data_IF_422726325002
#
_entry.id   IF_422726325002
#
_cell.length_a   1.000
_cell.length_b   1.000
_cell.length_c   1.000
_cell.angle_alpha   90.00
_cell.angle_beta   90.00
_cell.angle_gamma   90.00
#
_symmetry.space_group_name_H-M   'P 1'
#
loop_
_entity.id
_entity.type
_entity.pdbx_description
1 polymer ?
#
# COMPACT_ATOMS: atom_id res chain seq x y z
N UNK A 1 21.38 26.32 7.73
CA UNK A 1 20.22 26.43 8.37
C UNK A 1 19.51 25.63 9.11
N UNK A 2 18.38 26.57 10.32
CA UNK A 2 18.34 25.59 11.58
C UNK A 2 17.34 24.80 10.68
N UNK A 3 17.23 23.06 11.08
CA UNK A 3 16.26 22.26 10.52
C UNK A 3 15.09 22.51 11.26
N UNK A 4 13.90 22.84 11.26
CA UNK A 4 12.52 23.38 11.91
C UNK A 4 12.20 22.10 11.68
N UNK A 5 11.90 21.05 13.07
CA UNK A 5 10.86 20.05 13.18
C UNK A 5 9.84 19.90 14.06
N UNK A 6 8.98 19.87 13.27
CA UNK A 6 7.70 19.89 14.35
C UNK A 6 7.09 19.08 15.52
N UNK A 7 7.32 19.77 16.00
CA UNK A 7 6.99 19.47 17.61
C UNK A 7 6.38 18.11 18.39
N UNK A 8 5.57 17.44 17.45
CA UNK A 8 4.67 16.47 17.65
C UNK A 8 5.72 15.46 17.57
N UNK A 9 6.87 15.29 16.98
CA UNK A 9 7.98 14.39 17.13
C UNK A 9 8.86 14.45 17.77
N UNK A 10 9.05 15.30 18.93
CA UNK A 10 9.64 15.64 19.68
C UNK A 10 10.06 14.53 20.67
N UNK A 11 8.42 13.60 20.83
CA UNK A 11 8.72 11.87 21.87
C UNK A 11 10.01 11.10 20.89
N UNK A 12 10.00 11.35 19.41
CA UNK A 12 11.04 10.53 18.81
C UNK A 12 12.13 10.87 19.18
N UNK A 13 12.54 11.43 19.93
CA UNK A 13 13.89 12.17 20.59
C UNK A 13 14.55 12.07 21.73
N UNK A 14 13.33 12.02 22.96
CA UNK A 14 13.10 11.62 24.12
C UNK A 14 12.46 10.65 24.87
N UNK A 15 11.78 9.53 24.27
CA UNK A 15 11.25 8.65 24.63
C UNK A 15 12.05 7.55 25.00
N UNK A 16 11.75 6.45 26.03
CA UNK A 16 12.97 5.71 26.79
C UNK A 16 12.20 3.91 26.18
N UNK A 17 11.16 4.34 25.51
CA UNK A 17 10.21 3.36 25.05
C UNK A 17 10.97 2.43 24.19
N UNK A 18 10.79 1.32 23.95
CA UNK A 18 11.27 -0.04 22.93
C UNK A 18 10.43 0.17 21.81
N UNK A 19 9.35 0.47 21.58
CA UNK A 19 8.54 0.93 20.31
C UNK A 19 7.92 1.96 20.33
N UNK A 20 8.52 2.87 18.57
CA UNK A 20 8.25 4.19 18.71
C UNK A 20 7.17 3.89 17.60
N UNK A 21 5.78 3.73 17.32
CA UNK A 21 5.09 3.88 16.29
C UNK A 21 4.44 4.78 15.72
N UNK A 22 4.87 5.38 14.46
CA UNK A 22 4.36 6.61 13.54
C UNK A 22 3.38 6.37 12.90
N UNK A 23 2.23 6.76 13.16
CA UNK A 23 0.56 6.46 12.50
C UNK A 23 0.26 8.03 11.66
N UNK A 24 -0.16 8.01 10.63
CA UNK A 24 -0.77 9.25 10.05
C UNK A 24 -1.50 9.10 8.38
N UNK A 25 -1.71 10.19 8.28
CA UNK A 25 -2.41 10.42 7.04
C UNK A 25 -0.79 10.19 5.70
N UNK A 26 -1.19 10.32 4.40
CA UNK A 26 0.02 11.04 3.52
C UNK A 26 0.16 12.40 3.39
N UNK A 27 1.29 13.23 3.45
CA UNK A 27 1.87 14.28 3.33
C UNK A 27 2.18 14.65 5.19
N UNK A 28 2.01 14.06 6.01
CA UNK A 28 2.39 13.98 7.47
C UNK A 28 4.01 14.11 7.95
N UNK A 29 4.85 14.09 7.15
CA UNK A 29 6.04 13.97 6.97
C UNK A 29 6.45 13.32 8.15
N UNK A 30 5.62 11.79 7.98
CA UNK A 30 6.70 10.93 9.16
C UNK A 30 7.99 10.27 8.75
N UNK A 31 8.36 10.28 7.49
CA UNK A 31 9.68 9.65 6.85
C UNK A 31 10.56 10.49 7.12
N UNK A 32 10.20 12.08 6.84
CA UNK A 32 10.94 12.86 6.40
C UNK A 32 11.58 13.16 8.28
N UNK A 33 10.62 13.32 9.47
CA UNK A 33 10.84 13.18 10.75
C UNK A 33 11.81 11.90 10.89
N UNK A 34 11.81 10.74 10.98
CA UNK A 34 12.29 9.34 11.01
C UNK A 34 13.48 9.32 10.31
N UNK A 35 13.79 9.75 9.37
CA UNK A 35 14.88 9.89 8.33
C UNK A 35 15.84 10.79 9.04
N UNK A 36 15.54 12.04 9.46
CA UNK A 36 16.24 12.90 10.32
C UNK A 36 16.66 12.31 11.63
N UNK A 37 16.18 12.07 12.14
CA UNK A 37 15.97 11.61 13.64
C UNK A 37 17.07 10.34 13.12
N UNK A 38 17.49 9.05 12.29
CA UNK A 38 17.87 8.07 12.58
C UNK A 38 19.15 8.73 11.67
N UNK A 39 19.60 10.06 11.03
CA UNK A 39 20.94 10.16 10.69
C UNK A 39 21.67 11.24 12.02
N UNK A 40 20.94 11.74 12.71
CA UNK A 40 21.53 12.57 13.64
C UNK A 40 21.83 11.23 14.70
N UNK A 41 20.94 10.31 15.25
CA UNK A 41 21.10 8.90 15.97
C UNK A 41 22.72 8.38 15.47
N UNK A 42 22.93 8.08 14.39
CA UNK A 42 24.38 7.83 13.64
C UNK A 42 25.30 8.43 14.71
N UNK A 43 25.40 9.83 15.43
CA UNK A 43 26.13 10.45 15.97
C UNK A 43 26.35 9.87 17.31
N UNK A 44 25.36 9.19 17.79
CA UNK A 44 25.55 8.36 19.10
C UNK A 44 27.02 7.48 18.86
N UNK A 45 27.85 7.13 20.03
CA UNK A 45 28.85 5.70 19.90
C UNK A 45 27.62 4.40 20.05
N UNK A 46 28.39 3.56 18.88
CA UNK A 46 27.63 2.35 18.85
C UNK A 46 26.45 2.35 18.47
N UNK A 47 26.11 3.39 17.26
CA UNK A 47 24.55 3.02 16.47
C UNK A 47 24.80 1.73 15.17
N UNK A 48 23.83 1.51 14.78
CA UNK A 48 23.32 0.48 13.85
C UNK A 48 22.26 0.54 13.65
N UNK A 49 21.35 0.81 12.65
CA UNK A 49 20.34 1.32 12.18
C UNK A 49 20.00 0.58 11.07
N UNK A 50 19.12 -1.22 11.32
CA UNK A 50 18.33 -1.45 10.32
C UNK A 50 17.29 -0.44 9.65
N UNK A 51 17.08 -0.46 8.50
CA UNK A 51 16.16 0.87 8.25
C UNK A 51 15.50 -0.47 6.87
N UNK A 52 14.14 -0.68 7.34
CA UNK A 52 13.68 -1.37 6.01
C UNK A 52 12.54 -1.25 5.38
N UNK A 53 12.25 -1.36 3.86
CA UNK A 53 11.29 -1.73 3.24
C UNK A 53 11.04 -3.50 3.08
N UNK A 54 9.56 -3.48 2.43
CA UNK A 54 9.02 -4.90 2.15
C UNK A 54 10.08 -5.08 1.07
N UNK A 55 10.16 -4.23 0.02
CA UNK A 55 11.62 -5.01 -0.93
C UNK A 55 12.67 -3.84 -0.91
N UNK A 56 13.70 -3.91 -1.64
CA UNK A 56 15.02 -3.50 -1.35
C UNK A 56 14.89 -2.36 -2.93
N UNK A 57 14.56 -2.89 -4.06
CA UNK A 57 13.97 -1.90 -5.35
C UNK A 57 12.94 -0.45 -4.47
N UNK A 58 12.50 -0.70 -4.05
CA UNK A 58 12.15 0.49 -3.06
C UNK A 58 12.21 1.14 -2.14
N UNK A 59 13.66 0.77 -1.75
CA UNK A 59 14.26 1.24 -0.81
C UNK A 59 15.25 2.43 -1.84
N UNK A 60 16.12 1.43 -2.34
CA UNK A 60 16.70 1.96 -3.68
C UNK A 60 16.00 3.23 -4.32
N UNK A 61 15.17 3.69 -4.71
CA UNK A 61 14.72 4.67 -5.14
C UNK A 61 14.15 5.45 -4.65
N UNK A 62 13.74 5.62 -3.26
CA UNK A 62 13.01 6.46 -2.69
C UNK A 62 13.80 6.46 -1.21
N UNK A 63 14.09 5.96 -0.29
CA UNK A 63 14.56 5.89 1.08
C UNK A 63 16.35 6.69 0.67
N UNK A 64 17.15 5.75 0.06
CA UNK A 64 18.31 6.38 -0.42
C UNK A 64 18.65 7.64 -0.49
N UNK A 65 17.44 8.72 -1.23
CA UNK A 65 17.57 9.71 -1.90
C UNK A 65 17.46 10.70 -0.86
N UNK A 66 16.07 10.09 -0.05
CA UNK A 66 16.07 10.97 0.97
C UNK A 66 17.03 11.20 2.17
N UNK A 67 17.79 10.37 2.11
CA UNK A 67 18.78 10.44 3.68
C UNK A 67 20.05 11.47 2.91
N UNK A 68 20.38 11.09 1.55
CA UNK A 68 21.33 12.35 0.81
C UNK A 68 20.90 13.75 1.01
N UNK A 69 19.45 14.24 0.58
CA UNK A 69 18.96 14.82 1.17
C UNK A 69 18.72 15.70 2.08
N UNK A 70 18.82 14.67 3.35
CA UNK A 70 18.56 14.50 5.01
C UNK A 70 20.66 15.30 5.26
N UNK A 71 21.06 14.82 4.77
CA UNK A 71 22.87 15.11 5.31
C UNK A 71 23.20 16.41 4.27
N UNK A 72 22.48 16.56 3.29
CA UNK A 72 22.44 17.94 2.85
C UNK A 72 22.25 18.88 3.56
N UNK A 73 20.86 18.67 3.98
CA UNK A 73 19.99 19.59 4.65
C UNK A 73 20.66 19.94 6.15
N UNK A 74 21.40 19.16 6.55
CA UNK A 74 21.66 19.26 7.89
C UNK A 74 23.21 19.84 7.90
N UNK A 75 24.45 20.24 6.33
CA UNK A 75 25.13 20.43 6.19
C UNK A 75 26.20 19.51 6.69
N UNK A 76 25.99 18.42 6.48
CA UNK A 76 27.10 17.24 7.01
C UNK A 76 27.19 16.18 6.17
N UNK A 77 27.36 16.71 4.97
CA UNK A 77 28.50 15.90 3.49
C UNK A 77 29.61 15.11 4.12
N UNK A 78 30.06 15.95 4.62
CA UNK A 78 31.96 15.82 4.93
C UNK A 78 31.70 14.51 6.17
N UNK A 79 30.92 14.08 6.72
CA UNK A 79 30.62 13.50 8.04
C UNK A 79 29.96 12.06 7.49
N UNK A 80 29.50 11.79 6.24
CA UNK A 80 28.64 11.29 5.14
C UNK A 80 29.58 10.03 4.39
N UNK A 81 29.82 8.86 4.34
CA UNK A 81 29.57 8.10 2.85
C UNK A 81 28.42 7.58 2.80
N UNK A 82 28.02 7.88 1.59
CA UNK A 82 26.44 7.08 1.29
C UNK A 82 26.88 6.06 0.06
N UNK A 83 26.43 4.55 0.33
CA UNK A 83 26.37 3.99 -1.02
C UNK A 83 25.19 3.43 -1.39
N UNK A 84 24.98 2.28 -2.21
CA UNK A 84 23.96 1.76 -2.60
C UNK A 84 23.10 0.82 -1.61
N UNK A 85 23.57 0.93 -0.50
CA UNK A 85 22.55 0.04 0.68
C UNK A 85 22.90 0.31 1.93
N UNK A 86 23.73 1.46 2.05
CA UNK A 86 24.15 1.56 3.89
C UNK A 86 24.95 3.14 3.28
N UNK A 87 24.46 4.20 4.64
CA UNK A 87 24.73 5.11 5.42
C UNK A 87 26.11 5.33 6.08
N UNK A 88 26.71 5.84 6.29
CA UNK A 88 28.26 5.32 7.31
C UNK A 88 28.92 6.60 7.89
N UNK A 89 28.46 7.16 9.38
CA UNK A 89 29.04 8.33 9.29
C UNK A 89 30.50 8.16 9.95
N UNK A 90 31.56 8.57 8.96
CA UNK A 90 33.22 8.16 8.87
C UNK A 90 33.44 9.09 10.50
N UNK A 91 32.73 9.76 11.22
CA UNK A 91 33.66 10.50 12.33
C UNK A 91 33.19 9.56 13.26
N UNK A 92 31.76 8.92 13.83
CA UNK A 92 31.34 7.85 14.81
C UNK A 92 31.38 6.45 14.35
N UNK A 93 31.71 5.82 13.08
CA UNK A 93 31.00 4.93 12.71
C UNK A 93 29.40 4.12 12.98
N UNK A 94 28.77 5.17 12.90
CA UNK A 94 27.65 4.73 12.99
C UNK A 94 26.96 4.46 12.06
N UNK A 95 25.96 3.22 11.50
CA UNK A 95 25.59 2.55 10.01
C UNK A 95 24.30 3.12 10.41
N UNK A 96 23.97 3.28 8.90
CA UNK A 96 22.03 2.93 8.31
C UNK A 96 22.06 1.74 7.48
N UNK A 97 21.77 0.62 7.64
CA UNK A 97 21.89 -0.55 6.63
C UNK A 97 20.48 -0.46 5.77
N UNK A 98 20.05 -0.24 4.82
CA UNK A 98 19.42 -0.50 4.00
C UNK A 98 19.19 -1.82 3.68
N UNK A 99 17.87 -2.58 3.48
CA UNK A 99 17.14 -3.69 3.30
C UNK A 99 15.94 -4.14 3.03
N UNK A 100 15.39 -4.76 2.40
CA UNK A 100 14.04 -5.36 1.90
C UNK A 100 14.23 -5.99 2.56
N UNK A 101 12.55 -6.55 3.01
CA UNK A 101 12.31 -8.05 4.03
C UNK A 101 11.96 -8.81 3.23
N UNK A 102 11.40 -9.09 1.72
CA UNK A 102 11.25 -9.99 0.71
C UNK A 102 11.93 -9.59 -0.37
N UNK A 103 12.35 -10.88 -1.18
CA UNK A 103 13.10 -10.82 -2.03
C UNK A 103 12.34 -11.38 -3.76
N UNK A 104 12.48 -11.55 -4.70
CA UNK A 104 11.73 -12.46 -5.75
C UNK A 104 12.30 -14.23 -5.28
N UNK A 105 13.12 -14.39 -4.40
CA UNK A 105 13.18 -15.63 -3.88
C UNK A 105 12.43 -16.12 -2.87
N UNK A 106 11.60 -14.71 -1.97
CA UNK A 106 11.09 -15.05 -0.74
C UNK A 106 11.46 -13.83 0.64
N UNK A 107 11.07 -14.98 1.45
CA UNK A 107 11.95 -13.31 2.73
C UNK A 107 13.25 -13.48 3.00
N UNK A 108 13.81 -12.42 3.11
CA UNK A 108 15.00 -12.73 3.62
C UNK A 108 15.46 -12.44 5.56
N UNK A 109 14.05 -12.91 6.33
CA UNK A 109 14.12 -13.03 7.65
C UNK A 109 15.65 -13.63 8.05
N UNK A 110 15.64 -14.43 7.39
CA UNK A 110 16.99 -15.45 8.00
C UNK A 110 18.19 -14.50 8.05
N UNK A 111 18.99 -13.62 6.94
CA UNK A 111 19.85 -12.71 6.73
C UNK A 111 19.82 -11.61 7.92
N UNK A 112 18.31 -10.88 7.77
CA UNK A 112 18.10 -9.58 8.52
C UNK A 112 18.67 -10.14 10.35
N UNK A 113 17.78 -11.03 10.53
CA UNK A 113 18.44 -11.48 12.05
C UNK A 113 19.70 -11.72 12.05
N UNK A 114 20.49 -12.03 11.20
CA UNK A 114 21.98 -12.36 11.65
C UNK A 114 22.78 -11.09 11.67
N UNK A 115 21.90 -9.97 11.31
CA UNK A 115 22.95 -8.65 11.40
C UNK A 115 23.31 -8.12 12.70
N UNK A 116 24.88 -8.58 13.00
CA UNK A 116 24.89 -8.23 14.96
C UNK A 116 25.29 -7.07 14.94
N UNK A 117 25.40 -6.23 16.08
CA UNK A 117 24.65 -5.16 16.84
C UNK A 117 23.90 -4.15 16.35
N UNK A 118 22.81 -4.25 15.74
CA UNK A 118 21.72 -3.83 15.80
C UNK A 118 21.09 -2.77 16.33
N UNK A 119 21.09 -1.44 16.76
CA UNK A 119 20.60 -0.81 18.04
C UNK A 119 18.67 -0.19 17.92
N UNK A 120 18.93 -0.27 16.30
CA UNK A 120 17.86 0.85 15.79
C UNK A 120 16.93 -0.22 14.37
N UNK A 121 15.91 -1.03 14.78
CA UNK A 121 15.10 -1.42 13.33
C UNK A 121 14.08 -0.58 12.78
N UNK A 122 13.75 0.21 12.19
CA UNK A 122 13.21 0.65 11.65
C UNK A 122 12.25 0.23 9.85
N UNK A 123 11.20 0.00 10.19
CA UNK A 123 10.25 -0.75 9.24
C UNK A 123 9.25 0.51 8.70
N UNK A 124 9.30 1.08 7.67
CA UNK A 124 9.17 1.99 6.82
C UNK A 124 8.09 1.59 5.66
N UNK A 125 6.90 1.63 5.28
CA UNK A 125 5.48 1.46 4.77
C UNK A 125 5.05 0.30 5.79
N UNK A 126 4.80 0.19 7.03
CA UNK A 126 4.78 -1.21 7.64
C UNK A 126 3.22 -1.50 7.62
N UNK A 127 2.86 -1.19 6.94
CA UNK A 127 1.02 -1.46 6.39
C UNK A 127 1.38 -2.48 5.53
N UNK A 128 2.87 -2.88 4.31
CA UNK A 128 3.19 -3.41 3.86
C UNK A 128 3.38 -4.96 4.50
N UNK A 129 3.57 -4.59 5.66
CA UNK A 129 4.35 -5.97 6.51
C UNK A 129 3.41 -6.71 6.90
N UNK A 130 3.04 -7.96 6.44
CA UNK A 130 1.55 -8.79 7.12
C UNK A 130 2.26 -9.74 7.98
N UNK A 131 3.10 -10.18 7.94
CA UNK A 131 3.69 -10.98 8.26
C UNK A 131 4.46 -11.05 9.82
N UNK A 132 3.74 -10.96 10.95
CA UNK A 132 4.14 -10.65 12.50
C UNK A 132 5.40 -11.80 12.69
N UNK A 133 5.24 -13.07 12.44
CA UNK A 133 6.73 -13.99 12.68
C UNK A 133 7.71 -13.38 12.05
N UNK A 134 7.24 -12.93 11.26
CA UNK A 134 8.75 -12.16 10.11
C UNK A 134 9.72 -10.90 11.18
N UNK A 135 8.58 -9.98 11.75
CA UNK A 135 8.68 -8.96 12.53
C UNK A 135 9.35 -9.55 13.49
N UNK A 136 8.89 -10.18 14.46
CA UNK A 136 9.24 -10.87 15.86
C UNK A 136 10.66 -11.12 15.78
N UNK A 137 10.77 -12.02 14.23
CA UNK A 137 12.40 -12.73 14.66
C UNK A 137 13.60 -11.79 14.33
N UNK A 138 13.09 -10.51 13.36
CA UNK A 138 14.12 -9.24 13.38
C UNK A 138 13.80 -8.57 14.84
N UNK A 139 12.83 -8.41 15.46
CA UNK A 139 12.52 -7.40 16.71
C UNK A 139 13.73 -8.37 17.75
N UNK A 140 13.53 -9.53 17.74
CA UNK A 140 14.17 -10.39 18.60
C UNK A 140 15.63 -10.33 18.97
N UNK A 141 16.08 -9.97 17.58
CA UNK A 141 17.41 -9.46 16.94
C UNK A 141 18.12 -9.02 17.87
N UNK A 142 17.28 -7.16 18.16
CA UNK A 142 17.81 -5.76 18.08
C UNK A 142 17.73 -6.28 19.87
N UNK A 143 18.83 -6.11 20.32
CA UNK A 143 19.22 -7.06 21.84
C UNK A 143 20.68 -6.63 22.24
N UNK A 144 21.04 -5.46 21.94
CA UNK A 144 22.30 -4.74 22.32
C UNK A 144 22.28 -4.14 23.68
N UNK A 145 23.38 -4.69 24.53
CA UNK A 145 23.86 -3.84 26.16
C UNK A 145 24.35 -2.77 25.63
N UNK A 146 24.60 -1.95 24.49
CA UNK A 146 25.64 -1.04 24.65
C UNK A 146 24.90 -0.26 24.37
N UNK A 147 23.43 0.03 24.02
CA UNK A 147 23.00 1.30 23.31
C UNK A 147 21.36 1.09 23.80
N UNK A 148 20.54 1.95 23.37
CA UNK A 148 19.31 1.86 23.76
C UNK A 148 18.56 1.05 22.44
N UNK A 149 17.96 -0.23 22.70
CA UNK A 149 17.04 -0.55 21.57
C UNK A 149 15.86 0.08 21.42
N UNK A 150 15.61 0.57 19.69
CA UNK A 150 14.75 0.77 19.19
C UNK A 150 14.22 0.29 17.97
N UNK A 151 12.92 0.23 17.90
CA UNK A 151 12.07 -0.57 17.22
C UNK A 151 10.92 0.94 16.85
N UNK A 152 11.15 1.38 15.25
CA UNK A 152 10.49 2.66 15.00
C UNK A 152 9.36 1.71 13.40
N UNK A 153 8.46 1.82 13.84
CA UNK A 153 7.09 1.44 12.87
C UNK A 153 6.36 2.87 12.22
N UNK A 154 6.83 3.13 11.06
CA UNK A 154 6.49 4.44 10.22
C UNK A 154 4.81 3.52 9.37
N UNK A 155 3.56 4.01 9.52
CA UNK A 155 2.57 3.59 8.65
C UNK A 155 1.48 4.37 8.56
N UNK A 156 0.85 4.47 7.21
CA UNK A 156 -0.42 4.73 6.80
C UNK A 156 -1.36 3.75 7.22
N UNK A 157 -2.28 3.98 8.45
CA UNK A 157 -3.18 2.87 9.02
C UNK A 157 -3.67 2.27 8.11
N UNK A 158 -3.88 0.68 7.57
CA UNK A 158 -4.53 0.10 6.89
C UNK A 158 -6.58 -0.09 7.38
N UNK A 159 -6.30 -1.58 7.81
CA UNK A 159 -7.36 -2.32 8.24
C UNK A 159 -7.17 -2.51 9.78
N UNK A 160 -8.27 -2.75 10.79
CA UNK A 160 -7.71 -3.33 12.51
C UNK A 160 -7.79 -4.97 12.54
N UNK A 161 -7.80 -5.65 10.96
CA UNK A 161 -7.40 -6.82 10.86
C UNK A 161 -5.57 -7.25 10.99
N UNK A 162 -5.25 -5.77 11.05
CA UNK A 162 -3.73 -6.00 10.34
C UNK A 162 -2.92 -6.26 12.11
N UNK A 163 -2.27 -7.03 11.86
CA UNK A 163 -1.30 -7.45 13.69
C UNK A 163 -1.04 -6.10 14.33
N UNK A 164 -0.62 -4.86 13.39
CA UNK A 164 -0.22 -3.97 14.05
C UNK A 164 -1.30 -2.95 15.24
N UNK A 165 -2.29 -2.96 14.47
CA UNK A 165 -3.52 -3.02 15.53
C UNK A 165 -3.88 -4.09 16.24
N UNK A 166 -3.97 -5.26 15.79
CA UNK A 166 -3.95 -5.93 16.67
C UNK A 166 -2.76 -5.76 18.33
N UNK A 167 -2.09 -5.89 17.71
CA UNK A 167 -0.88 -6.07 18.90
C UNK A 167 -1.47 -4.67 19.82
N UNK A 168 -0.85 -3.78 19.02
CA UNK A 168 -0.54 -2.38 19.85
C UNK A 168 -1.31 -1.11 19.89
N UNK A 169 -3.04 -1.45 19.58
CA UNK A 169 -4.15 -0.87 19.56
C UNK A 169 -5.65 -1.46 19.85
N UNK A 170 -5.75 -2.87 19.31
CA UNK A 170 -6.85 -3.20 20.18
C UNK A 170 -7.20 -2.98 21.44
N UNK A 171 -6.43 -3.20 22.39
CA UNK A 171 -6.90 -3.30 23.78
C UNK A 171 -6.52 -2.18 24.30
N UNK A 172 -5.60 -1.28 23.87
CA UNK A 172 -4.84 -0.13 24.16
C UNK A 172 -4.69 0.81 23.30
N UNK A 173 -6.18 1.94 23.78
CA UNK A 173 -6.32 2.98 22.69
C UNK A 173 -7.09 3.89 23.32
N UNK A 174 -7.07 5.33 22.95
CA UNK A 174 -7.72 6.37 23.13
C UNK A 174 -8.52 7.02 21.86
N UNK A 175 -9.27 7.13 21.95
CA UNK A 175 -10.06 8.23 20.44
C UNK A 175 -9.75 9.59 21.09
N UNK A 176 -9.04 10.49 19.89
CA UNK A 176 -8.99 11.44 19.67
C UNK A 176 -9.42 12.09 18.29
N UNK A 177 -10.23 13.39 18.60
CA UNK A 177 -11.31 13.93 17.41
C UNK A 177 -10.39 14.45 16.36
N UNK A 178 -9.55 14.46 15.10
CA UNK A 178 -8.99 15.23 14.63
C UNK A 178 -10.15 16.26 13.04
N UNK A 179 -9.94 16.90 13.13
CA UNK A 179 -11.01 17.36 12.11
C UNK A 179 -12.13 16.88 11.93
N UNK A 180 -12.46 16.79 12.82
CA UNK A 180 -14.11 16.42 13.32
C UNK A 180 -14.54 14.55 13.19
N UNK A 181 -13.34 13.73 12.78
CA UNK A 181 -13.62 12.59 12.82
C UNK A 181 -12.51 11.76 13.66
N UNK A 182 -12.70 10.83 14.81
CA UNK A 182 -11.93 9.73 15.17
C UNK A 182 -10.87 9.32 15.16
N UNK A 183 -9.88 9.47 15.71
CA UNK A 183 -8.45 8.92 15.08
C UNK A 183 -8.20 8.29 17.11
N UNK A 184 -8.21 6.87 16.43
CA UNK A 184 -7.19 5.75 17.48
C UNK A 184 -5.54 6.24 17.59
N UNK A 185 -5.81 6.68 19.01
CA UNK A 185 -4.12 6.74 20.09
C UNK A 185 -3.46 5.42 20.60
N UNK A 186 -2.35 4.76 20.24
CA UNK A 186 -2.58 3.52 21.28
C UNK A 186 -1.90 4.54 22.85
N UNK A 187 -2.49 3.38 23.48
CA UNK A 187 -1.89 4.21 24.69
C UNK A 187 -1.28 2.89 25.43
N UNK A 188 -0.64 1.92 24.67
CA UNK A 188 -0.12 0.54 25.44
C UNK A 188 1.27 1.05 26.12
N UNK A 189 1.72 0.27 27.21
CA UNK A 189 2.51 1.12 27.95
C UNK A 189 4.09 0.70 27.50
N UNK A 190 4.19 -0.08 26.58
CA UNK A 190 5.93 -0.43 25.99
C UNK A 190 5.70 1.27 24.53
N UNK A 191 4.83 1.41 24.15
CA UNK A 191 4.75 2.25 22.73
C UNK A 191 5.18 3.40 23.33
N UNK A 192 5.57 4.42 22.27
CA UNK A 192 5.54 6.27 21.95
C UNK A 192 4.78 5.61 20.69
N UNK A 193 3.23 6.26 20.97
CA UNK A 193 3.26 6.76 19.66
C UNK A 193 2.89 8.07 19.25
N UNK A 194 3.34 8.67 18.09
CA UNK A 194 3.11 9.59 17.74
C UNK A 194 2.25 9.35 15.90
N UNK A 195 0.95 10.32 16.45
CA UNK A 195 -0.27 10.51 15.18
C UNK A 195 -0.02 12.00 14.49
N UNK A 196 0.66 11.96 12.88
CA UNK A 196 0.69 13.22 12.73
C UNK A 196 -0.62 12.89 11.28
N UNK A 197 -0.60 14.04 10.61
CA UNK A 197 -1.71 14.21 9.32
C UNK A 197 -1.17 15.59 8.94
N UNK A 198 -1.69 15.61 7.53
CA UNK A 198 -1.52 16.54 6.69
C UNK A 198 -1.53 17.98 7.32
N UNK A 199 -2.60 18.30 8.13
CA UNK A 199 -2.34 18.91 9.22
C UNK A 199 -1.70 19.80 9.90
N UNK A 200 -0.29 18.75 10.02
CA UNK A 200 0.72 19.26 10.94
C UNK A 200 1.72 19.80 10.05
N UNK A 201 1.72 19.49 9.06
CA UNK A 201 2.23 19.82 7.80
C UNK A 201 1.98 20.89 6.45
N UNK A 202 1.22 21.56 6.70
CA UNK A 202 0.62 22.40 5.36
C UNK A 202 1.12 23.09 5.24
N UNK A 203 2.25 23.87 6.17
CA UNK A 203 3.10 24.99 5.51
C UNK A 203 4.62 24.16 4.21
N UNK A 204 4.21 23.12 4.09
CA UNK A 204 5.18 22.55 3.26
C UNK A 204 4.22 22.13 2.61
N UNK A 205 3.09 22.04 1.95
CA UNK A 205 2.47 21.61 1.02
C UNK A 205 1.80 22.31 -0.23
N UNK A 206 2.09 21.61 -1.46
CA UNK A 206 1.36 22.88 -2.47
C UNK A 206 -0.23 22.84 -2.60
N UNK A 207 -0.26 23.92 -3.21
CA UNK A 207 -2.16 24.10 -3.05
C UNK A 207 -2.51 22.96 -3.59
N UNK A 208 -2.39 22.60 -4.87
CA UNK A 208 -2.61 21.75 -5.38
C UNK A 208 -2.72 20.20 -4.78
N UNK A 209 -1.90 19.82 -3.87
CA UNK A 209 -1.86 18.70 -2.81
C UNK A 209 -3.26 19.44 -1.72
N UNK A 210 -3.24 20.90 -1.52
CA UNK A 210 -4.30 20.66 -0.76
C UNK A 210 -5.64 20.82 -1.43
N UNK A 211 -5.42 20.95 -2.10
CA UNK A 211 -7.31 21.05 -3.47
C UNK A 211 -7.35 19.42 -3.11
N UNK A 212 -6.50 18.69 -3.48
CA UNK A 212 -6.87 16.94 -3.70
C UNK A 212 -7.52 16.92 -2.62
N UNK A 213 -6.65 16.97 -1.12
CA UNK A 213 -6.90 16.75 -0.07
C UNK A 213 -8.30 17.05 0.32
N UNK A 214 -9.02 18.50 0.00
CA UNK A 214 -10.14 19.48 0.13
C UNK A 214 -11.42 18.27 -0.90
N UNK A 215 -11.29 18.28 -1.88
CA UNK A 215 -11.88 17.96 -2.52
C UNK A 215 -11.92 16.03 -1.96
N UNK A 216 -11.43 15.46 -1.87
CA UNK A 216 -11.43 14.17 -0.78
C UNK A 216 -12.46 14.06 0.36
N UNK A 217 -12.40 15.36 0.81
CA UNK A 217 -13.02 15.47 2.23
C UNK A 217 -14.25 15.43 1.81
N UNK A 218 -14.69 16.74 0.70
CA UNK A 218 -16.04 16.96 -0.12
C UNK A 218 -16.38 15.63 -0.38
N UNK A 219 -16.16 14.40 -1.07
CA UNK A 219 -16.67 13.54 -1.57
C UNK A 219 -16.37 12.58 -0.87
N UNK A 220 -15.90 11.88 -0.31
CA UNK A 220 -16.33 10.61 1.43
C UNK A 220 -14.89 10.91 1.94
N UNK A 221 -16.02 11.52 3.34
CA UNK A 221 -15.40 11.76 4.76
C UNK A 221 -14.83 10.08 5.01
N UNK A 222 -15.15 9.12 4.68
CA UNK A 222 -14.32 7.61 5.01
C UNK A 222 -13.23 7.84 4.49
N UNK A 223 -12.95 7.93 3.18
CA UNK A 223 -11.41 8.52 2.38
C UNK A 223 -10.92 9.26 3.30
N UNK A 224 -11.33 10.16 3.10
CA UNK A 224 -10.15 11.45 3.79
C UNK A 224 -9.63 11.36 5.08
N UNK A 225 -10.45 10.77 6.10
CA UNK A 225 -10.36 10.00 7.44
C UNK A 225 -9.31 9.22 7.48
N UNK A 226 -9.43 8.00 6.46
CA UNK A 226 -8.46 7.10 6.10
C UNK A 226 -6.87 7.50 5.17
N UNK A 227 -7.02 8.19 4.61
CA UNK A 227 -5.56 8.98 3.16
C UNK A 227 -5.55 9.67 4.10
N UNK A 228 -6.22 11.11 4.17
CA UNK A 228 -5.37 11.84 4.83
C UNK A 228 -4.96 12.36 6.32
N UNK A 229 -6.09 11.53 7.13
CA UNK A 229 -5.91 12.21 8.68
C UNK A 229 -5.10 10.17 9.35
N UNK A 230 -5.14 9.43 8.77
CA UNK A 230 -4.99 8.34 9.19
C UNK A 230 -5.46 7.10 10.48
N UNK A 231 -6.91 7.35 9.71
CA UNK A 231 -7.88 6.49 10.70
C UNK A 231 -7.66 5.18 9.92
N UNK A 232 -7.63 4.15 11.23
CA UNK A 232 -7.94 2.80 10.93
C UNK A 232 -9.24 2.30 10.48
N UNK A 233 -9.39 1.24 9.00
CA UNK A 233 -10.51 0.83 8.94
C UNK A 233 -10.95 -0.01 9.50
N UNK A 234 -12.33 -0.09 10.04
CA UNK A 234 -13.19 -0.88 10.45
C UNK A 234 -13.99 -2.06 9.05
N UNK A 235 -13.36 -3.16 9.16
CA UNK A 235 -13.93 -4.40 8.20
C UNK A 235 -14.85 -4.94 8.96
N UNK A 236 -15.98 -5.05 8.48
CA UNK A 236 -17.63 -5.20 8.97
C UNK A 236 -17.60 -6.91 9.11
N UNK A 237 -17.66 -7.53 9.93
CA UNK A 237 -17.79 -8.87 9.97
C UNK A 237 -18.75 -9.82 8.87
N UNK A 238 -17.75 -10.51 7.92
CA UNK A 238 -18.65 -11.18 7.35
C UNK A 238 -17.86 -10.49 5.58
N UNK A 239 -18.27 -10.90 4.73
CA UNK A 239 -17.93 -10.14 3.11
C UNK A 239 -17.68 -8.89 2.94
N UNK A 240 -16.44 -8.70 2.90
CA UNK A 240 -16.10 -7.27 2.66
C UNK A 240 -16.37 -6.33 1.40
N UNK A 241 -17.31 -7.08 0.55
CA UNK A 241 -17.80 -6.05 -0.66
C UNK A 241 -19.82 -6.54 -0.73
N UNK A 242 -19.89 -6.75 0.64
CA UNK A 242 -21.49 -6.58 1.24
C UNK A 242 -22.23 -5.29 0.69
N UNK A 243 -21.52 -3.98 0.75
CA UNK A 243 -22.38 -3.07 0.04
C UNK A 243 -21.58 -2.45 -1.21
N UNK A 244 -21.56 -3.04 -2.19
CA UNK A 244 -21.27 -2.83 -3.40
C UNK A 244 -21.94 -1.47 -4.27
N UNK A 245 -21.61 -0.93 -4.61
CA UNK A 245 -22.23 0.88 -5.28
C UNK A 245 -22.94 -0.19 -6.98
N UNK A 246 -23.99 0.49 -7.46
CA UNK A 246 -24.15 0.02 -8.24
C UNK A 246 -24.73 0.95 -9.23
N UNK A 247 -24.98 0.84 -10.95
CA UNK A 247 -25.18 1.78 -11.76
C UNK A 247 -26.24 1.24 -12.99
N UNK A 248 -27.50 1.52 -12.86
CA UNK A 248 -28.38 1.68 -13.94
C UNK A 248 -27.77 1.98 -15.72
N UNK A 249 -27.05 0.45 -16.42
CA UNK A 249 -27.00 0.46 -17.95
C UNK A 249 -27.46 2.13 -18.53
N UNK A 250 -26.40 2.88 -19.22
CA UNK A 250 -27.15 3.65 -20.40
C UNK A 250 -26.24 3.91 -21.20
N UNK A 251 -26.43 4.28 -22.19
CA UNK A 251 -25.60 4.09 -23.38
C UNK A 251 -25.37 5.23 -23.87
N UNK A 252 -26.05 6.28 -22.70
CA UNK A 252 -25.34 7.70 -23.27
C UNK A 252 -24.67 8.33 -22.45
N UNK A 253 -23.54 7.61 -21.32
CA UNK A 253 -23.10 7.84 -20.55
C UNK A 253 -21.54 7.82 -21.52
N UNK A 254 -21.08 9.24 -21.09
CA UNK A 254 -19.72 9.37 -21.77
C UNK A 254 -18.23 9.17 -20.87
N UNK A 255 -17.35 8.18 -21.19
CA UNK A 255 -16.42 7.99 -20.08
C UNK A 255 -15.68 8.47 -20.60
N UNK A 256 -14.65 8.93 -19.76
CA UNK A 256 -13.15 9.75 -19.70
C UNK A 256 -12.30 8.64 -20.33
N UNK A 257 -11.96 7.32 -19.98
CA UNK A 257 -10.96 6.68 -20.11
C UNK A 257 -11.37 5.14 -20.36
N UNK A 258 -11.07 3.86 -20.86
CA UNK A 258 -10.98 2.65 -20.59
C UNK A 258 -9.92 1.92 -20.40
N UNK A 259 -10.29 1.41 -18.95
CA UNK A 259 -9.09 0.13 -18.68
C UNK A 259 -9.45 -0.98 -18.44
N UNK A 260 -8.86 -2.66 -18.80
CA UNK A 260 -8.90 -3.43 -18.09
C UNK A 260 -7.81 -4.11 -17.46
N UNK A 261 -8.13 -5.00 -16.72
CA UNK A 261 -7.30 -6.11 -15.81
C UNK A 261 -7.56 -7.11 -15.71
N UNK A 262 -6.34 -8.24 -15.95
CA UNK A 262 -7.06 -9.54 -16.51
C UNK A 262 -5.60 -10.51 -15.66
N UNK A 263 -6.57 -11.45 -14.77
CA UNK A 263 -5.90 -12.56 -13.44
C UNK A 263 -6.34 -13.50 -14.32
N UNK A 264 -5.00 -14.06 -14.86
CA UNK A 264 -5.08 -15.64 -15.37
C UNK A 264 -4.61 -16.72 -14.04
N UNK A 265 -5.31 -17.62 -13.94
CA UNK A 265 -5.31 -18.63 -13.55
C UNK A 265 -4.09 -19.62 -13.54
N UNK A 266 -3.39 -20.00 -12.77
CA UNK A 266 -2.17 -20.62 -13.11
C UNK A 266 -1.87 -22.23 -13.32
N UNK A 267 -3.27 -22.65 -12.39
CA UNK A 267 -3.32 -24.36 -12.82
C UNK A 267 -4.52 -24.61 -12.15
N UNK A 268 -5.19 -25.51 -12.32
CA UNK A 268 -6.37 -26.40 -12.21
C UNK A 268 -8.19 -25.33 -12.00
N UNK A 269 -8.59 -25.70 -11.20
CA UNK A 269 -10.03 -24.82 -11.34
C UNK A 269 -9.96 -23.59 -10.79
N UNK A 270 -9.17 -22.57 -10.86
CA UNK A 270 -9.36 -21.10 -10.87
C UNK A 270 -9.85 -20.37 -12.46
N UNK A 271 -10.87 -19.38 -12.11
CA UNK A 271 -11.34 -18.52 -12.85
C UNK A 271 -10.32 -17.44 -13.76
N UNK A 272 -9.89 -17.50 -15.23
CA UNK A 272 -9.75 -16.31 -15.70
C UNK A 272 -10.92 -15.03 -15.57
N UNK A 273 -9.66 -13.96 -14.82
CA UNK A 273 -11.11 -12.82 -15.00
C UNK A 273 -10.80 -11.73 -15.15
N UNK A 274 -11.09 -11.13 -16.40
CA UNK A 274 -11.26 -9.73 -17.15
C UNK A 274 -11.85 -9.00 -16.26
N UNK A 275 -11.62 -7.83 -15.69
CA UNK A 275 -12.51 -6.36 -15.62
C UNK A 275 -11.94 -5.65 -16.55
N UNK A 276 -13.34 -4.90 -17.12
CA UNK A 276 -12.86 -3.50 -17.50
C UNK A 276 -13.78 -2.25 -16.77
N UNK A 277 -12.67 -1.48 -16.71
CA UNK A 277 -13.41 -0.49 -15.80
C UNK A 277 -13.65 0.82 -16.86
N UNK A 278 -14.35 1.87 -16.52
CA UNK A 278 -13.99 2.92 -17.40
C UNK A 278 -14.96 4.05 -16.34
N UNK A 279 -13.38 5.03 -16.52
CA UNK A 279 -14.01 6.41 -15.47
C UNK A 279 -14.81 7.76 -16.17
N UNK A 280 -15.82 8.02 -14.99
CA UNK A 280 -16.05 9.73 -15.16
C UNK A 280 -15.96 10.16 -14.23
N UNK A 281 -15.11 11.24 -13.80
CA UNK A 281 -14.22 11.60 -12.88
C UNK A 281 -13.43 10.34 -12.06
N UNK A 282 -14.00 10.68 -10.76
CA UNK A 282 -13.39 9.30 -9.52
C UNK A 282 -14.34 8.15 -9.54
N UNK A 283 -15.34 8.12 -10.20
CA UNK A 283 -16.24 6.80 -10.35
C UNK A 283 -15.94 5.59 -11.35
N UNK A 284 -15.67 4.83 -11.34
CA UNK A 284 -14.83 3.95 -12.07
C UNK A 284 -16.19 2.71 -12.61
N UNK A 285 -17.00 2.53 -13.54
CA UNK A 285 -18.33 1.66 -14.07
C UNK A 285 -17.23 0.51 -14.30
N UNK A 286 -17.69 -0.70 -14.28
CA UNK A 286 -17.99 -1.72 -14.09
C UNK A 286 -18.30 -1.94 -15.54
N UNK A 287 -17.96 -1.98 -16.86
CA UNK A 287 -19.15 -2.00 -17.69
C UNK A 287 -19.11 -3.47 -18.55
N UNK A 288 -18.12 -5.04 -17.84
CA UNK A 288 -17.99 -5.49 -18.47
C UNK A 288 -17.11 -6.28 -17.31
N UNK A 289 -17.00 -7.92 -17.88
CA UNK A 289 -16.46 -8.72 -17.08
C UNK A 289 -16.57 -10.18 -17.81
N UNK A 290 -15.25 -10.75 -18.33
CA UNK A 290 -15.17 -11.68 -19.07
C UNK A 290 -14.70 -12.97 -17.32
N UNK A 291 -15.24 -13.97 -17.02
CA UNK A 291 -14.94 -14.80 -16.16
C UNK A 291 -15.57 -16.22 -16.28
N UNK A 292 -14.14 -16.75 -16.30
CA UNK A 292 -14.60 -18.16 -17.10
C UNK A 292 -13.24 -19.34 -16.95
N UNK A 293 -13.64 -20.78 -16.71
CA UNK A 293 -13.12 -21.41 -16.32
C UNK A 293 -12.20 -22.25 -17.26
N UNK A 294 -12.88 -22.05 -18.31
CA UNK A 294 -12.63 -22.15 -19.83
C UNK A 294 -10.87 -22.19 -20.56
N UNK A 295 -10.53 -22.83 -21.06
CA UNK A 295 -9.32 -22.84 -21.62
C UNK A 295 -8.66 -21.61 -22.29
N UNK A 296 -7.70 -21.39 -22.57
CA UNK A 296 -6.85 -20.20 -22.99
C UNK A 296 -7.35 -19.84 -24.78
N UNK A 297 -7.56 -20.68 -24.87
CA UNK A 297 -8.55 -20.74 -26.94
C UNK A 297 -9.66 -20.35 -26.69
N UNK A 298 -10.58 -20.57 -25.81
CA UNK A 298 -11.83 -20.03 -25.75
C UNK A 298 -11.95 -18.15 -25.04
N UNK A 299 -10.41 -18.43 -24.12
CA UNK A 299 -10.77 -17.11 -23.13
C UNK A 299 -10.33 -16.63 -24.24
N UNK A 300 -9.31 -16.24 -24.93
CA UNK A 300 -8.29 -15.47 -25.00
C UNK A 300 -9.32 -14.57 -26.32
N UNK A 301 -10.59 -14.79 -27.23
CA UNK A 301 -10.81 -14.24 -28.21
C UNK A 301 -11.93 -13.73 -27.33
N UNK A 302 -12.67 -14.27 -26.28
CA UNK A 302 -13.86 -13.41 -25.64
C UNK A 302 -12.78 -12.41 -24.68
N UNK A 303 -11.81 -12.33 -24.39
CA UNK A 303 -11.28 -10.97 -24.22
C UNK A 303 -10.80 -10.17 -24.75
N UNK A 304 -10.03 -10.50 -26.25
CA UNK A 304 -10.10 -9.51 -27.27
C UNK A 304 -11.32 -8.87 -27.79
N UNK A 305 -12.47 -9.69 -27.77
CA UNK A 305 -13.85 -9.01 -28.30
C UNK A 305 -14.72 -7.83 -27.33
N UNK A 306 -13.99 -8.14 -26.43
CA UNK A 306 -14.63 -7.68 -24.99
C UNK A 306 -13.76 -6.21 -24.74
N UNK A 307 -12.81 -6.60 -25.47
CA UNK A 307 -11.58 -4.98 -25.21
C UNK A 307 -12.15 -4.38 -26.14
N UNK A 308 -12.07 -4.78 -27.58
CA UNK A 308 -12.69 -3.96 -28.72
C UNK A 308 -13.89 -3.32 -28.27
N UNK A 309 -15.71 -3.68 -27.72
CA UNK A 309 -16.48 -3.72 -27.68
C UNK A 309 -16.66 -2.48 -26.87
N UNK A 310 -15.48 -2.34 -25.78
CA UNK A 310 -15.37 -1.52 -24.66
C UNK A 310 -13.91 0.06 -25.29
N UNK A 311 -14.03 -0.46 -26.18
CA UNK A 311 -12.89 0.33 -26.29
C UNK A 311 -12.00 0.53 -25.74
N UNK A 312 -11.24 -0.17 -24.88
CA UNK A 312 -10.27 -0.65 -24.05
C UNK A 312 -9.07 0.16 -24.62
N UNK A 313 -8.43 1.26 -23.53
CA UNK A 313 -7.22 1.65 -24.46
C UNK A 313 -6.08 1.12 -23.27
N UNK A 314 -6.47 0.73 -22.11
CA UNK A 314 -5.24 0.41 -21.37
C UNK A 314 -5.61 -0.85 -20.89
N UNK A 315 -4.77 -1.63 -21.18
CA UNK A 315 -4.84 -3.34 -20.55
C UNK A 315 -3.89 -3.67 -19.95
N UNK A 316 -3.87 -4.06 -18.61
CA UNK A 316 -3.25 -5.10 -17.75
C UNK A 316 -3.29 -6.49 -17.37
N UNK A 317 -1.73 -7.35 -17.64
CA UNK A 317 -2.43 -8.43 -17.92
C UNK A 317 -1.18 -8.83 -16.80
N UNK A 318 -1.75 -9.73 -15.83
CA UNK A 318 -0.68 -10.55 -14.32
C UNK A 318 0.71 -11.33 -15.10
N UNK A 319 1.93 -10.54 -14.62
CA UNK A 319 2.76 -11.40 -15.73
C UNK A 319 3.52 -12.28 -14.69
N UNK A 320 2.55 -13.73 -14.42
CA UNK A 320 3.48 -14.91 -14.20
C UNK A 320 3.22 -15.90 -15.66
N UNK A 321 4.12 -17.00 -15.47
CA UNK A 321 4.17 -17.61 -16.65
C UNK A 321 3.13 -17.84 -17.92
N UNK A 322 2.03 -17.94 -17.47
CA UNK A 322 0.84 -17.91 -18.29
C UNK A 322 0.52 -16.54 -18.57
N UNK A 323 0.72 -15.93 -17.96
CA UNK A 323 -0.23 -14.46 -18.27
C UNK A 323 0.90 -13.68 -19.13
N UNK A 324 2.07 -13.77 -19.27
CA UNK A 324 2.75 -13.42 -20.32
C UNK A 324 3.00 -13.70 -21.53
N UNK A 325 2.34 -15.24 -22.01
CA UNK A 325 2.15 -15.26 -22.95
C UNK A 325 1.10 -15.17 -23.46
N UNK A 326 -0.17 -15.29 -22.61
CA UNK A 326 -1.48 -14.72 -22.91
C UNK A 326 -1.65 -13.32 -23.27
N UNK A 327 -0.84 -12.20 -22.87
CA UNK A 327 -0.81 -10.89 -22.93
C UNK A 327 -0.17 -10.98 -24.71
N UNK A 328 0.69 -11.13 -24.71
CA UNK A 328 1.68 -11.44 -26.11
C UNK A 328 0.35 -11.96 -27.50
N UNK A 329 -0.43 -13.17 -27.10
CA UNK A 329 -1.27 -13.68 -27.97
C UNK A 329 -2.08 -12.59 -28.13
N UNK A 330 -2.55 -12.07 -26.74
CA UNK A 330 -4.18 -10.89 -26.72
C UNK A 330 -3.34 -9.52 -27.81
N UNK A 331 -2.27 -9.26 -27.82
CA UNK A 331 -1.60 -8.00 -28.29
C UNK A 331 -1.74 -8.30 -29.98
N UNK A 332 -1.68 -9.44 -30.40
CA UNK A 332 -2.29 -9.54 -31.71
C UNK A 332 -3.47 -9.53 -32.33
N UNK A 333 -4.06 -9.79 -31.48
CA UNK A 333 -5.76 -9.28 -31.77
C UNK A 333 -6.38 -8.13 -31.68
N UNK A 334 -5.96 -7.06 -30.72
CA UNK A 334 -6.32 -5.89 -30.07
C UNK A 334 -5.01 -5.04 -30.95
N UNK A 335 -5.24 -4.48 -31.88
CA UNK A 335 -3.70 -3.78 -32.03
C UNK A 335 -4.35 -2.17 -31.75
N UNK A 336 -5.36 -1.85 -31.33
CA UNK A 336 -5.91 -0.48 -30.65
C UNK A 336 -5.47 -0.25 -28.91
N UNK A 337 -4.99 -1.43 -28.44
CA UNK A 337 -5.45 -1.51 -26.89
C UNK A 337 -3.45 -1.49 -26.68
N UNK A 338 -3.66 -0.62 -25.92
CA UNK A 338 -1.82 -1.26 -25.41
C UNK A 338 -1.81 -2.15 -23.86
N UNK A 339 -1.39 -3.23 -24.04
CA UNK A 339 -1.02 -4.21 -23.20
C UNK A 339 -0.12 -4.24 -22.32
N UNK A 340 0.04 -3.84 -21.52
CA UNK A 340 0.80 -3.50 -20.28
C UNK A 340 1.17 -5.20 -18.67
N UNK A 341 2.14 -5.27 -18.61
CA UNK A 341 2.72 -6.46 -18.00
C UNK A 341 3.11 -6.08 -16.34
N UNK A 342 2.25 -6.64 -15.68
CA UNK A 342 2.90 -6.44 -14.32
C UNK A 342 2.62 -7.61 -13.44
N UNK A 343 3.74 -8.17 -12.65
CA UNK A 343 3.64 -8.82 -11.51
C UNK A 343 3.37 -8.19 -10.30
N UNK A 344 2.45 -8.73 -9.45
CA UNK A 344 2.45 -8.86 -8.02
C UNK A 344 3.43 -8.75 -7.30
N UNK A 345 4.28 -8.29 -5.66
CA UNK A 345 5.21 -8.54 -5.05
C UNK A 345 4.27 -8.78 -3.84
N UNK A 346 3.12 -8.20 -3.19
CA UNK A 346 2.09 -7.94 -2.05
C UNK A 346 1.30 -9.30 -1.96
N UNK A 347 1.10 -9.96 -1.37
CA UNK A 347 0.30 -10.97 -1.07
C UNK A 347 -1.11 -10.85 -1.50
N UNK A 348 -1.94 -11.74 -2.51
CA UNK A 348 -3.06 -11.43 -2.88
C UNK A 348 -4.21 -11.06 -1.59
N UNK A 349 -3.97 -11.78 -0.83
CA UNK A 349 -5.04 -11.47 0.25
C UNK A 349 -5.07 -10.31 0.96
N UNK A 350 -3.94 -9.10 1.41
CA UNK A 350 -3.48 -8.50 1.40
C UNK A 350 -4.10 -7.10 1.11
N UNK A 351 -3.56 -7.05 -0.71
CA UNK A 351 -4.11 -6.26 -2.27
C UNK A 351 -5.45 -6.50 -1.66
N UNK A 352 -5.67 -6.96 -1.62
CA UNK A 352 -7.74 -7.36 -1.71
C UNK A 352 -8.34 -6.53 -0.62
N UNK A 353 -7.59 -7.16 0.59
CA UNK A 353 -7.97 -6.06 2.05
C UNK A 353 -7.78 -4.38 1.80
N UNK A 354 -6.66 -4.21 1.51
CA UNK A 354 -5.89 -2.71 1.55
C UNK A 354 -6.96 -2.02 0.52
N UNK A 355 -7.13 -2.92 -0.52
CA UNK A 355 -8.26 -1.96 -1.82
C UNK A 355 -9.78 -2.21 -1.91
N UNK A 356 -10.36 -3.32 -0.85
CA UNK A 356 -11.33 -3.48 -0.98
C UNK A 356 -12.56 -2.14 -0.66
N UNK A 357 -11.49 -1.07 0.09
CA UNK A 357 -12.53 0.05 0.89
C UNK A 357 -12.86 1.08 -0.56
N UNK A 358 -11.87 1.21 -1.57
CA UNK A 358 -11.66 2.01 -2.21
C UNK A 358 -12.57 1.36 -3.89
N UNK A 359 -12.55 -0.17 -4.00
CA UNK A 359 -13.49 -0.71 -4.66
C UNK A 359 -14.94 -0.43 -4.10
N UNK A 360 -15.33 -0.51 -2.90
CA UNK A 360 -16.99 -0.18 -3.10
C UNK A 360 -16.64 1.45 -2.79
N UNK A 361 -16.05 2.71 -2.59
CA UNK A 361 -16.29 3.73 -2.78
C UNK A 361 -16.27 3.63 -4.22
N UNK A 362 -15.34 4.03 -5.08
CA UNK A 362 -15.47 4.06 -6.88
C UNK A 362 -15.90 3.34 -7.49
N UNK A 363 -15.84 1.95 -7.07
CA UNK A 363 -16.60 0.99 -8.62
C UNK A 363 -18.20 0.97 -8.33
N UNK A 364 -18.59 0.79 -9.61
CA UNK A 364 -19.89 1.05 -10.11
C UNK A 364 -19.78 0.04 -10.70
N UNK A 365 -20.89 -1.28 -10.58
CA UNK A 365 -21.25 -2.44 -11.07
C UNK A 365 -22.41 -2.05 -11.89
N UNK A 366 -22.89 -2.66 -12.59
CA UNK A 366 -24.45 -2.91 -12.94
C UNK A 366 -25.01 -3.51 -12.27
N UNK A 367 -26.15 -2.68 -12.45
CA UNK A 367 -27.63 -3.34 -11.42
C UNK A 367 -27.80 -4.47 -12.00
N UNK A 368 -28.77 -5.93 -11.33
CA UNK A 368 -28.33 -6.79 -11.64
C UNK A 368 -29.31 -7.65 -12.95
N UNK A 369 -30.18 -6.61 -12.82
CA UNK A 369 -30.89 -6.96 -14.48
C UNK A 369 -30.46 -6.26 -15.68
N UNK A 370 -29.25 -6.12 -15.47
CA UNK A 370 -28.10 -5.69 -16.82
C UNK A 370 -26.90 -6.56 -16.94
N UNK A 371 -26.78 -7.27 -15.45
CA UNK A 371 -25.77 -8.27 -16.02
C UNK A 371 -25.89 -9.72 -16.84
N UNK A 372 -24.85 -9.94 -17.64
CA UNK A 372 -25.28 -11.30 -18.06
C UNK A 372 -25.06 -12.91 -16.98
N UNK A 373 -24.73 -13.62 -17.51
CA UNK A 373 -24.52 -14.85 -16.22
C UNK A 373 -23.51 -14.86 -15.88
N UNK A 374 -21.92 -14.39 -16.72
CA UNK A 374 -20.84 -14.20 -16.27
C UNK A 374 -20.44 -13.08 -14.94
N UNK A 375 -21.08 -12.12 -15.78
CA UNK A 375 -21.21 -11.26 -14.59
C UNK A 375 -21.81 -11.40 -13.35
N UNK A 376 -22.73 -11.68 -13.52
CA UNK A 376 -23.55 -12.32 -12.65
C UNK A 376 -22.59 -12.79 -11.43
N UNK A 377 -22.03 -14.52 -12.08
CA UNK A 377 -21.28 -14.94 -11.28
C UNK A 377 -19.81 -14.66 -10.53
N UNK A 378 -19.64 -13.69 -11.48
CA UNK A 378 -17.91 -13.00 -11.04
C UNK A 378 -18.95 -11.94 -9.47
N UNK A 379 -19.31 -10.99 -9.48
CA UNK A 379 -20.38 -10.08 -8.62
C UNK A 379 -20.57 -11.09 -7.60
N UNK A 380 -21.15 -12.38 -7.94
CA UNK A 380 -21.50 -13.27 -6.50
C UNK A 380 -20.23 -14.09 -5.71
N UNK A 381 -19.29 -14.29 -6.63
CA UNK A 381 -17.83 -14.11 -6.03
C UNK A 381 -17.11 -13.16 -5.39
N UNK A 382 -17.35 -12.16 -5.49
CA UNK A 382 -16.90 -10.96 -5.03
C UNK A 382 -17.48 -10.71 -3.51
N UNK A 383 -18.93 -10.83 -3.29
CA UNK A 383 -20.11 -10.47 -2.50
C UNK A 383 -19.27 -11.34 -1.39
N UNK A 384 -18.77 -12.73 -1.75
CA UNK A 384 -18.70 -14.06 -1.02
C UNK A 384 -17.52 -13.74 -0.16
N UNK A 385 -16.52 -13.06 -0.91
CA UNK A 385 -14.91 -12.78 -0.52
C UNK A 385 -15.36 -12.23 1.27
N UNK A 386 -14.41 -12.77 2.46
CA UNK A 386 -14.82 -12.50 3.40
C UNK A 386 -13.29 -11.80 3.97
N UNK A 387 -13.28 -11.60 5.21
CA UNK A 387 -12.22 -10.75 5.76
C UNK A 387 -11.20 -11.38 6.28
N UNK A 388 -11.00 -12.76 6.43
CA UNK A 388 -10.43 -13.81 6.94
C UNK A 388 -9.79 -14.60 6.21
N UNK A 389 -9.91 -13.98 4.43
CA UNK A 389 -9.35 -14.78 3.51
C UNK A 389 -9.16 -16.19 3.09
N UNK A 390 -10.56 -16.66 3.32
CA UNK A 390 -10.63 -18.84 3.69
C UNK A 390 -11.67 -18.76 2.55
N UNK A 391 -12.23 -17.71 1.50
CA UNK A 391 -12.62 -17.78 0.35
C UNK A 391 -12.27 -18.68 -0.31
N UNK A 392 -13.22 -20.03 -1.07
CA UNK A 392 -12.34 -20.81 -1.98
C UNK A 392 -12.14 -20.26 -2.98
N UNK A 393 -12.39 -19.14 -3.73
CA UNK A 393 -12.17 -18.34 -5.24
C UNK A 393 -11.53 -17.01 -4.40
N UNK A 394 -10.82 -16.24 -5.66
CA UNK A 394 -10.68 -14.82 -5.05
C UNK A 394 -10.37 -14.38 -6.46
N UNK A 395 -9.99 -14.85 -7.55
CA UNK A 395 -9.75 -14.33 -8.91
C UNK A 395 -11.06 -13.03 -8.86
N UNK A 396 -12.09 -12.57 -9.03
CA UNK A 396 -13.14 -11.42 -9.36
C UNK A 396 -12.43 -10.73 -8.16
N UNK A 397 -12.14 -10.70 -6.72
CA UNK A 397 -12.14 -9.70 -5.93
C UNK A 397 -10.18 -9.25 -6.17
N UNK A 398 -9.83 -10.37 -6.65
CA UNK A 398 -8.05 -10.02 -7.00
C UNK A 398 -8.17 -9.25 -8.23
N UNK A 399 -9.01 -9.06 -9.18
CA UNK A 399 -8.75 -8.56 -10.58
C UNK A 399 -9.42 -7.19 -10.19
N UNK A 400 -10.33 -7.17 -9.32
CA UNK A 400 -10.81 -5.75 -9.10
C UNK A 400 -9.78 -4.94 -8.21
N UNK A 401 -8.98 -5.40 -7.38
CA UNK A 401 -7.49 -4.61 -6.75
C UNK A 401 -6.68 -4.70 -7.97
N UNK A 402 -6.51 -5.24 -8.46
CA UNK A 402 -5.51 -5.30 -9.69
C UNK A 402 -6.04 -4.21 -10.80
N UNK A 403 -7.01 -3.97 -10.70
CA UNK A 403 -7.82 -2.80 -12.01
C UNK A 403 -7.39 -1.69 -10.82
N UNK A 404 -8.19 -1.55 -9.81
CA UNK A 404 -8.07 -0.65 -8.54
C UNK A 404 -6.50 0.08 -8.24
N UNK A 405 -6.09 -0.57 -8.68
CA UNK A 405 -3.92 -0.53 -8.38
C UNK A 405 -3.46 0.15 -10.15
N UNK A 406 -3.79 -0.42 -10.80
CA UNK A 406 -3.82 -0.26 -12.16
C UNK A 406 -4.24 1.51 -12.67
N UNK A 407 -5.45 1.94 -12.34
CA UNK A 407 -6.29 2.13 -12.91
C UNK A 407 -5.43 4.23 -11.82
N UNK A 408 -5.03 3.70 -10.74
CA UNK A 408 -4.50 4.57 -9.28
C UNK A 408 -3.33 4.92 -9.97
N UNK A 409 -2.31 3.91 -10.81
CA UNK A 409 -0.95 4.37 -11.74
C UNK A 409 -1.04 5.58 -12.63
N UNK A 410 -2.37 5.21 -13.25
CA UNK A 410 -3.04 5.94 -14.92
C UNK A 410 -2.99 6.97 -14.51
N UNK A 411 -4.19 7.25 -13.35
CA UNK A 411 -4.82 8.33 -12.91
C UNK A 411 -4.38 9.16 -11.65
N UNK A 412 -3.17 9.04 -10.95
CA UNK A 412 -2.97 9.21 -9.67
C UNK A 412 -3.63 10.48 -9.25
N UNK A 413 -3.70 11.67 -9.88
CA UNK A 413 -4.47 12.70 -9.58
C UNK A 413 -5.95 12.75 -9.23
N UNK A 414 -6.74 11.77 -9.33
CA UNK A 414 -7.93 11.33 -9.20
C UNK A 414 -8.09 10.23 -7.68
N UNK A 415 -7.45 9.95 -7.47
CA UNK A 415 -7.17 8.43 -6.53
C UNK A 415 -6.33 8.60 -5.16
#
# INVERSE_FOLDING_TARGET
MAVNLNEKFKPLFTTKKRYIILTGGRASSKSFHVSTFVCLLTYEKKQKTLYTRYTMSSAEISIIPEFKEKIELLEVNNAFTVTAKDVINTKTGGEILFRGIKTSSGTQTANLKSINGVTCFVVDEAEEFTDEDSFDKIDLSVRTKAAQNRVIIILNPSNKEHWIYKRFFSNSHKIEMIDGLPIEISTHDDVEHIHTTYLDNIANLSESSLKVIEKMKQTSLRMYGHKALGQWLDIAEGSLFQHIKTYQHNEALQFDSSFAYIDIADEGNDYLCMVVGRNIGSDIYITDIVFSDANTDITLPQCAMVIKQNNVSYCRVESNSMGAMFGRNLQKLVNETAILFASSTTHKHTRILNDSVSICEYFRFKDEQYRNEMYHNAVGQLKLYTKDGKAKHDDMPDACSGLMTFIRSMLSDLY
#
